data_IF_887767629858
#
_entry.id   IF_887767629858
#
_cell.length_a   1.000
_cell.length_b   1.000
_cell.length_c   1.000
_cell.angle_alpha   90.00
_cell.angle_beta   90.00
_cell.angle_gamma   90.00
#
_symmetry.space_group_name_H-M   'P 1'
#
loop_
_entity.id
_entity.type
_entity.pdbx_description
1 polymer ?
#
# COMPACT_ATOMS: atom_id res chain seq x y z
N UNK A 1 -17.43 13.69 5.57
CA UNK A 1 -15.70 13.33 5.81
C UNK A 1 -15.10 14.24 4.74
N UNK A 2 -14.07 14.85 5.23
CA UNK A 2 -13.01 15.35 4.19
C UNK A 2 -12.35 13.99 3.91
N UNK A 3 -12.12 13.45 2.79
CA UNK A 3 -11.47 12.50 2.04
C UNK A 3 -10.12 12.16 2.50
N UNK A 4 -9.00 11.22 2.42
CA UNK A 4 -7.96 11.19 2.22
C UNK A 4 -7.10 11.96 1.20
N UNK A 5 -6.66 12.52 1.17
CA UNK A 5 -5.94 13.99 0.58
C UNK A 5 -4.86 14.68 0.96
N UNK A 6 -3.42 15.08 -0.34
CA UNK A 6 -2.65 15.51 0.54
C UNK A 6 -1.30 15.65 -1.00
N UNK A 7 -0.48 16.37 -0.40
CA UNK A 7 0.62 16.73 -1.76
C UNK A 7 1.08 15.31 -2.18
N UNK A 8 1.85 15.06 -0.82
CA UNK A 8 2.56 14.29 -0.91
C UNK A 8 2.10 12.44 -0.72
N UNK A 9 1.89 11.07 -1.41
CA UNK A 9 1.62 9.93 -0.97
C UNK A 9 3.12 9.02 -1.03
N UNK A 10 3.28 8.25 0.03
CA UNK A 10 4.07 7.53 -0.21
C UNK A 10 3.34 5.79 0.08
N UNK A 11 3.64 4.80 -0.84
CA UNK A 11 3.21 3.36 -1.25
C UNK A 11 4.30 2.61 -0.67
N UNK A 12 4.03 1.68 -0.09
CA UNK A 12 4.96 0.89 1.18
C UNK A 12 4.81 -0.75 0.77
N UNK A 13 5.53 -1.31 -0.11
CA UNK A 13 5.37 -2.40 -0.69
C UNK A 13 4.65 -2.44 -1.71
N UNK A 14 5.18 -1.30 -2.81
CA UNK A 14 4.43 -1.88 -4.17
C UNK A 14 4.10 -2.85 -4.72
N UNK A 15 4.91 -3.66 -4.78
CA UNK A 15 5.35 -4.66 -5.70
C UNK A 15 5.91 -4.24 -6.98
N UNK A 16 4.90 -5.37 -7.81
CA UNK A 16 4.92 -5.05 -9.27
C UNK A 16 3.62 -4.22 -9.73
N UNK A 17 2.77 -3.79 -8.94
CA UNK A 17 1.27 -2.88 -9.01
C UNK A 17 1.10 -1.86 -8.92
N UNK A 18 -0.11 -1.62 -9.68
CA UNK A 18 -0.10 -0.28 -9.69
C UNK A 18 -1.69 0.40 -9.67
N UNK A 19 -2.53 -0.98 -9.36
CA UNK A 19 -3.78 -0.51 -9.09
C UNK A 19 -4.10 -0.19 -7.63
N UNK A 20 -3.77 -0.58 -6.86
CA UNK A 20 -3.55 1.09 -5.22
C UNK A 20 -3.29 2.21 -5.63
N UNK A 21 -2.81 2.68 -6.64
CA UNK A 21 -2.36 4.10 -7.09
C UNK A 21 -3.30 4.95 -7.66
N UNK A 22 -4.35 3.79 -8.66
CA UNK A 22 -5.54 4.40 -9.47
C UNK A 22 -6.62 5.79 -9.38
N UNK A 23 -6.74 5.14 -7.79
CA UNK A 23 -7.33 6.33 -7.53
C UNK A 23 -7.37 7.17 -6.43
N UNK A 24 -5.84 6.90 -5.86
CA UNK A 24 -5.17 7.90 -5.33
C UNK A 24 -4.79 8.94 -6.05
N UNK A 25 -4.52 8.79 -6.68
CA UNK A 25 -3.47 10.04 -8.23
C UNK A 25 -4.40 11.05 -8.35
N UNK A 26 -5.73 10.59 -8.23
CA UNK A 26 -6.92 11.52 -7.98
C UNK A 26 -6.75 12.43 -6.57
N UNK A 27 -6.12 12.13 -5.71
CA UNK A 27 -5.84 12.85 -4.53
C UNK A 27 -5.00 13.29 -3.88
N UNK A 28 -3.81 13.04 -4.33
CA UNK A 28 -2.21 13.20 -4.05
C UNK A 28 -1.95 13.87 -5.77
N UNK A 29 -0.85 14.64 -5.46
CA UNK A 29 -0.16 15.39 -6.66
C UNK A 29 1.69 14.52 -6.85
N UNK A 30 1.91 13.39 -5.97
CA UNK A 30 3.49 12.91 -5.89
C UNK A 30 3.13 11.66 -4.93
N UNK A 31 3.61 10.86 -5.98
CA UNK A 31 3.68 9.39 -5.59
C UNK A 31 4.85 8.65 -5.44
N UNK A 32 5.54 8.63 -4.29
CA UNK A 32 6.55 7.63 -4.59
C UNK A 32 6.87 6.02 -4.20
N UNK A 33 6.29 5.49 -4.98
CA UNK A 33 6.10 3.83 -4.85
C UNK A 33 7.70 3.05 -4.35
N UNK A 34 7.53 2.01 -3.57
CA UNK A 34 8.91 1.86 -2.96
C UNK A 34 8.38 0.27 -2.59
N UNK A 35 9.39 -0.73 -2.95
CA UNK A 35 9.72 -2.09 -2.74
C UNK A 35 10.42 -2.81 -2.01
N UNK A 36 10.56 -3.71 -1.60
CA UNK A 36 11.81 -4.48 -0.92
C UNK A 36 12.45 -5.16 -2.07
N UNK A 37 11.83 -5.60 -3.22
CA UNK A 37 12.32 -6.74 -4.00
C UNK A 37 13.31 -5.52 -5.29
N UNK A 38 13.84 -5.74 -5.81
CA UNK A 38 14.72 -5.13 -6.61
C UNK A 38 13.81 -5.27 -8.92
N UNK A 39 13.49 -6.91 -8.64
CA UNK A 39 12.34 -7.26 -9.59
C UNK A 39 11.15 -6.56 -9.70
N UNK A 40 10.80 -6.43 -8.48
CA UNK A 40 9.71 -5.91 -8.74
C UNK A 40 9.40 -3.83 -8.82
N UNK A 41 10.85 -3.52 -8.88
CA UNK A 41 10.51 -2.17 -8.84
C UNK A 41 11.15 -2.41 -10.74
N UNK A 42 11.95 -2.89 -11.42
CA UNK A 42 12.11 -3.00 -12.76
C UNK A 42 11.07 -3.24 -13.28
N UNK A 43 9.46 -4.29 -13.06
CA UNK A 43 8.61 -4.24 -13.23
C UNK A 43 7.76 -3.29 -13.02
N UNK A 44 7.24 -2.27 -12.40
CA UNK A 44 6.98 -0.97 -12.01
C UNK A 44 7.36 -0.23 -13.26
N UNK A 45 9.05 0.14 -13.30
CA UNK A 45 9.57 1.19 -13.86
C UNK A 45 9.51 0.67 -15.75
N UNK A 46 9.37 -0.63 -16.08
CA UNK A 46 9.11 -1.01 -17.40
C UNK A 46 7.46 -0.18 -17.81
N UNK A 47 6.41 -0.37 -16.66
CA UNK A 47 5.29 0.12 -17.12
C UNK A 47 4.81 1.80 -17.50
N UNK A 48 5.73 2.67 -16.39
CA UNK A 48 5.91 3.70 -16.06
C UNK A 48 7.00 4.24 -17.44
N UNK A 49 7.78 3.50 -17.83
CA UNK A 49 8.27 3.90 -19.35
C UNK A 49 7.77 3.65 -20.44
N UNK A 50 6.17 3.15 -20.36
CA UNK A 50 5.66 2.61 -21.69
C UNK A 50 6.49 1.73 -22.53
N UNK A 51 7.30 1.04 -21.67
CA UNK A 51 8.40 -0.20 -22.27
C UNK A 51 7.45 -1.59 -22.49
N UNK A 52 7.45 -1.93 -23.87
CA UNK A 52 7.41 -3.22 -24.56
C UNK A 52 7.62 -4.46 -23.55
N UNK A 53 6.18 -5.00 -23.24
CA UNK A 53 6.43 -6.42 -22.31
C UNK A 53 6.07 -5.86 -20.92
N UNK A 54 5.52 -4.23 -20.64
CA UNK A 54 5.13 -4.04 -19.22
C UNK A 54 3.62 -4.89 -19.15
N UNK A 55 3.44 -4.96 -17.94
CA UNK A 55 2.02 -5.96 -17.78
C UNK A 55 0.75 -4.92 -18.27
N UNK A 56 -0.05 -5.43 -18.63
CA UNK A 56 -1.16 -4.52 -19.17
C UNK A 56 -2.47 -4.34 -18.24
N UNK A 57 -2.20 -3.48 -17.62
CA UNK A 57 -3.38 -2.49 -16.48
C UNK A 57 -4.25 -2.30 -16.91
N UNK A 58 -4.96 -2.17 -18.27
CA UNK A 58 -6.12 -1.43 -19.04
C UNK A 58 -7.05 -1.90 -18.47
N UNK A 59 -7.58 -2.95 -18.01
CA UNK A 59 -8.70 -3.80 -17.62
C UNK A 59 -9.13 -3.40 -16.10
N UNK A 60 -8.01 -3.16 -15.59
CA UNK A 60 -8.06 -2.81 -13.82
C UNK A 60 -8.47 -0.94 -14.02
N UNK A 61 -7.65 -0.42 -15.44
CA UNK A 61 -7.57 1.01 -15.85
C UNK A 61 -8.82 1.20 -15.57
N UNK A 62 -9.57 0.48 -16.62
CA UNK A 62 -10.92 0.58 -17.30
C UNK A 62 -11.92 0.23 -15.90
N UNK A 63 -11.70 -0.44 -15.11
CA UNK A 63 -12.79 -0.41 -13.83
C UNK A 63 -12.50 0.74 -13.08
N UNK A 64 -11.38 0.82 -12.39
CA UNK A 64 -11.54 2.21 -11.74
C UNK A 64 -12.33 3.74 -12.18
N UNK A 65 -11.67 3.77 -13.64
CA UNK A 65 -12.41 4.87 -14.43
C UNK A 65 -13.64 4.40 -14.48
N UNK A 66 -14.66 3.96 -14.77
CA UNK A 66 -16.21 3.45 -14.33
C UNK A 66 -16.59 3.76 -12.85
N UNK A 67 -16.00 3.22 -12.08
CA UNK A 67 -16.49 3.57 -10.27
C UNK A 67 -15.65 4.83 -10.05
N UNK A 68 -15.02 5.61 -10.69
CA UNK A 68 -14.92 6.77 -10.65
C UNK A 68 -15.97 7.91 -11.26
N UNK A 69 -17.04 7.27 -12.34
CA UNK A 69 -18.08 7.41 -13.14
C UNK A 69 -17.96 8.16 -14.34
N UNK A 70 -16.85 7.49 -14.66
CA UNK A 70 -16.06 8.09 -16.65
C UNK A 70 -16.17 9.32 -16.67
N UNK A 71 -15.08 10.06 -15.69
CA UNK A 71 -14.81 11.32 -15.30
C UNK A 71 -13.66 11.81 -16.55
N UNK A 72 -12.82 10.13 -16.84
CA UNK A 72 -11.72 10.36 -17.62
C UNK A 72 -11.59 8.55 -18.41
N UNK A 73 -10.99 9.31 -19.50
CA UNK A 73 -10.94 7.77 -20.28
C UNK A 73 -9.41 7.21 -19.65
N UNK A 74 -9.28 5.90 -19.87
CA UNK A 74 -7.82 4.70 -19.49
C UNK A 74 -6.67 5.23 -19.94
N UNK A 75 -6.44 5.60 -21.16
CA UNK A 75 -5.18 6.24 -21.13
C UNK A 75 -4.62 7.99 -20.43
N UNK A 76 -6.08 8.95 -20.10
CA UNK A 76 -6.05 9.67 -19.27
C UNK A 76 -5.27 9.37 -17.92
N UNK A 77 -6.22 8.78 -17.12
CA UNK A 77 -6.03 8.19 -15.72
C UNK A 77 -4.68 7.32 -16.12
N UNK A 78 -4.14 6.66 -16.47
CA UNK A 78 -2.59 5.84 -16.86
C UNK A 78 -1.75 7.40 -16.87
N UNK A 79 -1.93 8.06 -18.08
CA UNK A 79 -0.94 9.03 -17.96
C UNK A 79 -1.18 9.73 -16.69
N UNK A 80 -1.91 10.45 -16.41
CA UNK A 80 -2.18 10.96 -14.99
C UNK A 80 -1.16 10.19 -13.84
N UNK A 81 -1.44 8.52 -13.79
CA UNK A 81 -0.73 8.09 -12.61
C UNK A 81 0.84 7.82 -13.03
N UNK A 82 1.35 8.04 -14.21
CA UNK A 82 2.61 7.69 -14.64
C UNK A 82 3.34 9.22 -14.48
N UNK A 83 2.67 10.47 -14.11
CA UNK A 83 3.47 11.84 -14.14
C UNK A 83 2.96 11.66 -12.19
N UNK A 84 2.08 11.47 -11.85
CA UNK A 84 2.03 11.53 -9.91
C UNK A 84 3.06 10.42 -9.53
N UNK A 85 3.46 9.48 -9.65
CA UNK A 85 4.87 8.65 -9.58
C UNK A 85 6.43 9.41 -9.89
N UNK A 86 6.91 9.86 -8.62
CA UNK A 86 7.95 10.90 -9.15
C UNK A 86 9.03 10.01 -8.72
N UNK A 87 8.98 9.34 -7.78
CA UNK A 87 10.12 8.34 -7.56
C UNK A 87 10.18 6.76 -7.26
N UNK A 88 11.01 5.76 -7.71
CA UNK A 88 10.84 4.36 -7.57
C UNK A 88 12.08 4.21 -6.58
N UNK A 89 11.64 3.46 -5.36
CA UNK A 89 12.92 3.43 -4.32
C UNK A 89 12.37 2.34 -3.89
N UNK A 90 13.89 1.71 -3.41
CA UNK A 90 14.05 0.33 -2.27
C UNK A 90 13.88 0.83 -1.28
N UNK A 91 12.71 -0.02 -0.42
CA UNK A 91 12.83 -0.35 1.20
C UNK A 91 12.57 -1.17 1.70
N UNK A 92 12.51 -1.31 3.23
CA UNK A 92 12.77 -2.19 4.09
C UNK A 92 11.65 -1.32 5.50
N UNK A 93 10.60 -2.37 5.25
CA UNK A 93 9.54 -2.12 6.60
C UNK A 93 10.30 -2.37 7.70
N UNK A 94 11.40 -3.42 7.83
CA UNK A 94 11.85 -4.00 8.74
C UNK A 94 12.58 -3.14 10.27
N UNK A 95 13.04 -2.36 8.79
CA UNK A 95 14.31 -1.08 9.01
C UNK A 95 13.68 0.60 10.03
N UNK A 96 14.29 0.53 10.95
CA UNK A 96 13.96 2.01 11.77
C UNK A 96 13.88 3.11 10.92
N UNK A 97 14.58 3.00 9.87
CA UNK A 97 14.48 4.15 8.66
C UNK A 97 14.20 3.24 7.14
N UNK A 98 12.93 3.42 6.62
CA UNK A 98 12.39 2.34 6.04
C UNK A 98 13.30 2.52 4.64
N UNK A 99 13.30 3.78 4.56
CA UNK A 99 13.98 4.14 2.86
C UNK A 99 15.29 4.40 2.92
N UNK A 100 16.09 3.54 3.79
CA UNK A 100 17.67 3.92 4.42
C UNK A 100 18.10 5.43 4.36
N UNK A 101 19.28 6.19 3.83
CA UNK A 101 20.14 6.97 3.63
C UNK A 101 18.96 8.63 3.05
N UNK A 102 17.90 8.22 2.10
CA UNK A 102 17.28 8.90 1.00
C UNK A 102 16.33 9.80 1.85
N UNK A 103 16.32 10.75 2.05
CA UNK A 103 15.47 11.58 2.42
C UNK A 103 14.40 12.67 2.22
N UNK A 104 13.32 12.03 2.20
CA UNK A 104 11.85 12.46 1.60
C UNK A 104 11.27 13.19 2.52
N UNK A 105 10.61 14.47 1.71
CA UNK A 105 9.77 14.82 3.21
C UNK A 105 8.59 13.93 3.79
N UNK A 106 8.08 14.28 4.92
CA UNK A 106 6.96 13.69 5.47
C UNK A 106 6.06 14.10 4.67
N UNK A 107 5.39 12.46 4.39
CA UNK A 107 4.31 12.39 3.84
C UNK A 107 3.35 12.48 4.16
N UNK A 108 1.80 13.38 3.10
CA UNK A 108 0.93 13.43 3.72
C UNK A 108 -0.03 12.41 4.18
N UNK A 109 0.15 11.07 3.28
CA UNK A 109 -0.35 9.58 3.64
C UNK A 109 0.70 8.80 3.11
N UNK A 110 0.92 7.68 4.08
CA UNK A 110 0.94 6.45 3.81
C UNK A 110 0.12 5.62 3.45
N UNK A 111 0.11 4.47 2.10
CA UNK A 111 -0.45 3.51 1.54
C UNK A 111 0.69 2.37 1.30
N UNK A 112 0.19 0.91 2.37
CA UNK A 112 0.28 -0.29 1.93
C UNK A 112 -0.50 -1.37 1.56
N UNK A 113 -0.18 -1.83 0.64
CA UNK A 113 -1.15 -3.21 0.13
C UNK A 113 -0.46 -4.64 0.10
N UNK A 114 -1.16 -5.40 0.76
CA UNK A 114 -0.74 -6.54 1.06
C UNK A 114 1.05 -7.16 0.84
N UNK A 115 1.40 -6.17 2.07
CA UNK A 115 3.17 -6.24 2.20
C UNK A 115 3.18 -6.29 3.44
N UNK A 116 2.52 -6.21 4.71
CA UNK A 116 3.05 -5.86 6.04
C UNK A 116 3.30 -7.38 6.84
N UNK A 117 2.07 -8.39 6.16
CA UNK A 117 1.56 -9.49 6.82
C UNK A 117 2.70 -10.35 5.55
N UNK A 118 3.20 -10.27 5.17
CA UNK A 118 4.09 -10.63 3.83
C UNK A 118 5.65 -10.72 4.30
N UNK A 119 5.98 -9.42 5.31
CA UNK A 119 7.13 -8.93 5.35
C UNK A 119 7.67 -9.50 6.96
N UNK A 120 6.47 -9.37 7.97
CA UNK A 120 6.37 -9.91 9.25
C UNK A 120 6.73 -11.47 9.84
N UNK A 121 7.57 -11.62 10.61
CA UNK A 121 7.24 -12.89 10.76
C UNK A 121 6.33 -12.68 12.11
N UNK A 122 6.13 -12.48 12.69
CA UNK A 122 5.01 -12.33 14.13
C UNK A 122 4.53 -10.96 14.07
N UNK A 123 3.70 -10.45 15.09
CA UNK A 123 3.04 -9.88 15.40
C UNK A 123 3.91 -8.46 16.43
N UNK A 124 5.07 -8.90 17.13
CA UNK A 124 6.12 -7.82 17.77
C UNK A 124 6.85 -7.23 16.35
N UNK A 125 6.77 -7.62 15.33
CA UNK A 125 7.96 -7.34 14.14
C UNK A 125 6.77 -6.37 13.57
N UNK A 126 5.86 -6.99 13.40
CA UNK A 126 4.01 -5.99 12.60
C UNK A 126 3.88 -5.06 13.13
N UNK A 127 3.66 -5.05 14.90
CA UNK A 127 4.09 -3.30 15.97
C UNK A 127 5.19 -2.24 15.23
N UNK A 128 6.46 -3.30 14.99
CA UNK A 128 7.41 -2.41 14.77
C UNK A 128 7.55 -1.93 13.18
N UNK A 129 6.90 -2.67 12.71
CA UNK A 129 7.22 -2.24 11.10
C UNK A 129 5.89 -1.15 11.21
N UNK A 130 5.52 -1.12 11.62
CA UNK A 130 3.96 0.48 12.06
C UNK A 130 4.38 1.55 12.53
N UNK A 131 5.19 0.95 13.73
CA UNK A 131 6.27 2.11 14.12
C UNK A 131 7.41 2.85 13.33
N UNK A 132 8.07 2.34 12.10
CA UNK A 132 8.87 2.35 11.49
C UNK A 132 8.55 3.34 10.50
N UNK A 133 7.52 2.89 9.81
CA UNK A 133 6.35 3.91 8.75
C UNK A 133 6.06 5.17 9.49
N UNK A 134 5.44 4.87 10.70
CA UNK A 134 5.13 6.32 11.12
C UNK A 134 6.19 7.21 11.25
N UNK A 135 7.36 7.04 11.08
CA UNK A 135 8.76 8.21 10.49
C UNK A 135 8.52 8.89 9.26
N UNK A 136 8.08 8.50 8.69
CA UNK A 136 7.87 8.63 7.16
C UNK A 136 6.32 9.44 6.97
N UNK A 137 5.05 9.61 7.92
CA UNK A 137 4.29 10.03 7.94
C UNK A 137 4.41 11.73 8.69
N UNK A 138 3.65 12.64 8.26
CA UNK A 138 3.33 13.91 9.38
C UNK A 138 2.37 13.56 10.19
N UNK A 139 2.50 14.33 11.85
CA UNK A 139 1.46 14.74 12.34
C UNK A 139 -0.02 15.03 11.40
N UNK A 140 -1.16 14.35 12.44
CA UNK A 140 -2.10 13.91 11.31
C UNK A 140 -2.31 13.52 10.03
N UNK A 141 -1.49 12.99 9.42
CA UNK A 141 -1.57 12.97 8.23
C UNK A 141 -1.71 11.07 8.09
N UNK A 142 -2.27 10.73 7.52
CA UNK A 142 -3.27 9.28 7.39
C UNK A 142 -2.02 8.32 6.54
N UNK A 143 -2.99 6.77 7.36
CA UNK A 143 -1.96 5.49 6.93
C UNK A 143 -3.08 5.35 7.07
N UNK A 144 -3.07 4.51 5.44
CA UNK A 144 -4.14 3.32 4.39
C UNK A 144 -3.56 2.04 4.31
N UNK A 145 -4.10 0.96 4.93
CA UNK A 145 -3.35 -0.27 5.35
C UNK A 145 -4.57 -0.98 4.08
N UNK A 146 -4.26 -2.39 3.25
CA UNK A 146 -5.40 -3.46 2.87
C UNK A 146 -3.78 -4.31 2.98
N UNK A 147 -4.85 -5.37 3.87
CA UNK A 147 -3.78 -6.87 3.85
C UNK A 147 -5.10 -7.62 3.88
N UNK A 148 -4.31 -8.90 3.99
CA UNK A 148 -5.06 -10.20 3.89
C UNK A 148 -5.47 -10.89 5.66
N UNK A 149 -6.96 -11.33 5.85
CA UNK A 149 -7.30 -11.84 7.02
C UNK A 149 -6.77 -13.04 7.69
N UNK A 150 -6.42 -13.60 8.89
CA UNK A 150 -5.87 -15.01 8.98
C UNK A 150 -5.18 -15.67 7.73
N UNK A 151 -4.67 -15.29 6.77
CA UNK A 151 -3.66 -15.69 5.81
C UNK A 151 -2.06 -16.42 6.26
N UNK A 152 -2.16 -17.86 6.38
CA UNK A 152 -0.59 -18.00 6.83
C UNK A 152 0.57 -18.39 5.39
N UNK A 153 -0.36 -18.14 4.13
CA UNK A 153 0.64 -18.14 2.68
C UNK A 153 -0.14 -17.84 1.87
N UNK A 154 0.68 -16.94 0.71
CA UNK A 154 0.46 -16.95 -0.88
C UNK A 154 1.59 -17.83 -1.19
N UNK A 155 0.42 -18.15 -2.60
CA UNK A 155 1.26 -18.69 -3.96
C UNK A 155 1.54 -17.99 -4.81
N UNK A 156 2.69 -17.81 -5.50
CA UNK A 156 3.03 -16.99 -6.92
C UNK A 156 3.74 -18.22 -7.57
N UNK A 157 2.67 -18.49 -8.83
CA UNK A 157 3.11 -20.47 -9.64
C UNK A 157 3.45 -21.11 -8.89
N UNK A 158 4.40 -21.61 -9.15
CA UNK A 158 4.71 -23.15 -7.50
C UNK A 158 5.18 -22.74 -6.57
N UNK A 159 6.03 -21.40 -6.25
CA UNK A 159 6.48 -20.58 -5.06
C UNK A 159 5.57 -20.32 -3.91
N UNK A 160 5.86 -20.87 -2.59
CA UNK A 160 4.93 -20.07 -1.58
C UNK A 160 5.65 -19.40 -0.74
N UNK A 161 5.53 -18.12 -0.25
CA UNK A 161 5.65 -17.19 0.30
C UNK A 161 4.90 -17.01 1.69
N UNK A 162 5.32 -17.16 2.87
CA UNK A 162 4.80 -17.18 4.50
C UNK A 162 3.36 -15.54 4.22
N UNK A 163 2.71 -15.80 4.87
CA UNK A 163 2.17 -14.61 5.85
C UNK A 163 1.54 -14.93 7.17
N UNK A 164 1.76 -13.80 7.66
CA UNK A 164 1.74 -13.26 9.35
C UNK A 164 0.02 -13.46 9.17
N UNK A 165 -0.55 -14.50 10.09
CA UNK A 165 -1.81 -15.04 10.36
C UNK A 165 -2.51 -14.14 11.16
N UNK A 166 -3.20 -12.86 10.80
CA UNK A 166 -3.95 -11.71 11.74
C UNK A 166 -5.22 -11.83 11.68
N UNK A 167 -6.19 -11.61 12.93
CA UNK A 167 -7.10 -11.27 12.69
C UNK A 167 -7.57 -9.66 12.99
N UNK A 168 -9.01 -9.18 12.53
CA UNK A 168 -9.51 -7.94 12.08
C UNK A 168 -9.27 -7.08 14.08
N UNK A 169 -9.37 -7.75 15.24
CA UNK A 169 -9.11 -7.27 16.44
C UNK A 169 -7.64 -7.08 16.46
N UNK A 170 -6.82 -7.78 16.32
CA UNK A 170 -4.97 -7.97 16.26
C UNK A 170 -4.98 -6.47 15.39
N UNK A 171 -5.13 -6.54 14.25
CA UNK A 171 -4.79 -5.55 13.47
C UNK A 171 -5.39 -4.43 14.07
N UNK A 172 -6.20 -3.56 14.62
CA UNK A 172 -7.30 -2.79 15.07
C UNK A 172 -6.10 -2.15 16.06
N UNK A 173 -5.84 -3.59 16.90
CA UNK A 173 -4.78 -3.06 18.69
C UNK A 173 -3.35 -2.57 18.44
N UNK A 174 -2.67 -3.34 16.79
CA UNK A 174 -1.13 -2.70 16.46
C UNK A 174 -1.94 -1.25 15.96
N UNK A 175 -2.58 -1.09 15.13
CA UNK A 175 -2.42 -0.03 14.38
C UNK A 175 -2.82 1.30 15.80
N UNK A 176 -3.92 0.68 16.88
CA UNK A 176 -3.59 1.97 17.70
C UNK A 176 -2.96 1.80 18.58
N UNK A 177 -2.32 0.86 19.06
CA UNK A 177 -0.89 0.62 19.59
C UNK A 177 0.68 1.67 19.04
N UNK A 178 0.38 1.60 17.45
CA UNK A 178 1.30 2.51 16.89
C UNK A 178 1.10 3.85 16.89
N UNK A 179 0.01 4.29 17.46
CA UNK A 179 -0.40 6.00 17.82
C UNK A 179 -1.51 6.39 16.72
N UNK A 180 -2.06 5.64 15.78
CA UNK A 180 -3.36 5.76 15.06
C UNK A 180 -4.75 6.08 15.94
N UNK A 181 -5.20 6.97 15.42
CA UNK A 181 -6.70 6.90 15.40
C UNK A 181 -7.31 6.51 14.30
N UNK A 182 -7.88 4.84 14.10
CA UNK A 182 -8.95 4.42 13.41
C UNK A 182 -10.09 5.39 12.95
N UNK A 183 -10.02 5.95 11.53
CA UNK A 183 -11.18 6.51 10.99
C UNK A 183 -11.97 5.85 10.12
N UNK A 184 -11.86 4.63 9.42
CA UNK A 184 -12.20 3.63 8.88
C UNK A 184 -11.78 2.27 8.80
N UNK A 185 -12.75 1.30 9.43
CA UNK A 185 -12.38 0.12 9.26
C UNK A 185 -13.04 -0.89 8.92
N UNK A 186 -12.73 -2.02 7.16
CA UNK A 186 -13.86 -2.78 6.45
C UNK A 186 -13.41 -3.95 6.59
N UNK A 187 -14.38 -5.05 6.47
CA UNK A 187 -13.81 -5.67 6.25
C UNK A 187 -14.21 -6.80 4.70
N UNK A 188 -13.68 -7.21 4.16
CA UNK A 188 -13.73 -7.87 2.55
C UNK A 188 -14.03 -9.00 2.86
N UNK A 189 -15.31 -9.32 2.75
CA UNK A 189 -15.72 -11.15 2.91
C UNK A 189 -15.29 -11.99 1.47
N UNK A 190 -14.33 -11.60 1.02
CA UNK A 190 -13.42 -12.43 -0.02
C UNK A 190 -12.04 -13.23 0.24
N UNK A 191 -12.44 -14.83 -0.26
CA UNK A 191 -11.30 -15.05 -0.21
C UNK A 191 -10.45 -15.32 -1.74
N UNK A 192 -8.75 -15.58 -1.60
CA UNK A 192 -8.49 -15.66 -2.69
C UNK A 192 -9.45 -17.37 -3.05
N UNK A 193 -8.85 -18.05 -4.41
CA UNK A 193 -8.75 -19.57 -4.59
C UNK A 193 -7.97 -20.57 -3.23
N UNK A 194 -8.52 -21.53 -3.12
CA UNK A 194 -7.70 -22.53 -2.23
C UNK A 194 -5.98 -22.58 -3.15
N UNK A 195 -6.39 -22.62 -4.12
CA UNK A 195 -4.65 -22.98 -4.76
C UNK A 195 -3.78 -21.89 -4.34
N UNK A 196 -4.46 -20.50 -4.36
CA UNK A 196 -3.22 -19.40 -4.14
C UNK A 196 -3.02 -18.77 -2.94
N UNK A 197 -3.93 -18.76 -2.04
CA UNK A 197 -3.91 -18.38 -0.24
C UNK A 197 -4.92 -18.92 0.58
N UNK A 198 -4.87 -18.91 1.83
CA UNK A 198 -5.70 -19.46 2.73
C UNK A 198 -6.01 -18.46 3.50
N UNK A 199 -5.98 -17.18 3.09
CA UNK A 199 -6.75 -15.80 3.32
C UNK A 199 -8.42 -15.69 4.09
N UNK A 200 -9.00 -16.08 5.32
CA UNK A 200 -10.39 -15.53 5.25
C UNK A 200 -10.34 -14.44 5.60
N UNK A 201 -10.68 -13.54 4.18
CA UNK A 201 -11.08 -12.23 3.93
C UNK A 201 -10.13 -11.01 3.68
N UNK A 202 -10.11 -10.30 3.59
CA UNK A 202 -9.01 -8.86 3.21
C UNK A 202 -10.15 -7.30 4.53
N UNK A 203 -8.80 -6.75 4.90
CA UNK A 203 -9.18 -5.44 5.32
C UNK A 203 -9.20 -4.37 4.40
N UNK A 204 -9.42 -3.15 4.65
CA UNK A 204 -9.51 -1.94 4.75
C UNK A 204 -9.08 -1.27 5.83
N UNK A 205 -8.23 -0.38 5.93
CA UNK A 205 -8.11 0.49 7.17
C UNK A 205 -8.05 2.08 6.76
N UNK A 206 -8.24 2.89 7.11
CA UNK A 206 -7.92 4.38 7.18
C UNK A 206 -7.41 4.58 8.21
N UNK A 207 -6.10 4.59 9.46
CA UNK A 207 -5.74 5.38 10.40
C UNK A 207 -4.98 6.87 10.35
N UNK A 208 -5.57 7.64 11.07
CA UNK A 208 -5.01 8.82 11.38
C UNK A 208 -3.76 9.10 12.08
N UNK A 209 -2.64 9.81 12.13
CA UNK A 209 -1.49 9.36 12.87
C UNK A 209 -1.96 11.04 13.96
N UNK A 210 -1.76 10.76 15.34
CA UNK A 210 -1.71 11.73 16.46
C UNK A 210 -1.17 13.20 15.74
N UNK A 211 -1.64 13.84 15.76
CA UNK A 211 -1.33 15.52 16.00
C UNK A 211 -0.10 15.69 17.38
N UNK A 212 0.55 15.51 17.66
CA UNK A 212 1.28 15.23 18.56
C UNK A 212 1.87 16.90 18.94
N UNK A 213 0.63 16.91 19.59
CA UNK A 213 0.61 18.62 20.74
C UNK A 213 0.53 18.00 21.93
N UNK A 214 1.99 17.71 22.22
CA UNK A 214 1.78 17.88 24.07
C UNK A 214 2.96 18.51 24.40
#
# INVERSE_FOLDING_TARGET
MRGVKGDLLIDIGSGPTIYQLLSACESFKEIIATDYTDQNLQELEKWLRREPGAFDWSPVVTYVCDLEGNRVKGPEKEEKLRRAVRQVLKCDVTQSQPLGAVRVAPADCLLSTLCLDAACPDLPTYCTALRNLGSLLKPGGFLVVVDALKSSYYTIGQQRFSSLSLGPEAVEAAVKEAGYTIEQFEVISQSYSSTTADNEGLFFLVGRKADRSV
#
